data_IF_454678085066
#
_entry.id   IF_454678085066
#
_cell.length_a   1.000
_cell.length_b   1.000
_cell.length_c   1.000
_cell.angle_alpha   90.00
_cell.angle_beta   90.00
_cell.angle_gamma   90.00
#
_symmetry.space_group_name_H-M   'P 1'
#
loop_
_entity.id
_entity.type
_entity.pdbx_description
1 polymer ?
#
# COMPACT_ATOMS: atom_id res chain seq x y z
N UNK A 1 10.53 10.35 15.17
CA UNK A 1 9.79 9.06 14.06
C UNK A 1 8.69 8.95 13.79
N UNK A 2 8.25 9.39 12.71
CA UNK A 2 6.36 9.69 12.43
C UNK A 2 6.23 8.49 11.24
N UNK A 3 5.15 7.67 11.34
CA UNK A 3 4.68 6.51 10.38
C UNK A 3 3.30 7.58 9.60
N UNK A 4 3.30 7.02 8.60
CA UNK A 4 1.93 7.80 7.69
C UNK A 4 2.03 6.83 6.39
N UNK A 5 1.05 7.02 5.31
CA UNK A 5 0.76 6.78 4.42
C UNK A 5 1.17 7.41 2.90
N UNK A 6 2.18 7.66 1.57
CA UNK A 6 2.24 8.17 0.92
C UNK A 6 0.71 8.27 0.15
N UNK A 7 0.56 9.73 -0.17
CA UNK A 7 -1.24 10.06 -0.56
C UNK A 7 -0.89 10.05 -2.11
N UNK A 8 0.04 10.72 -2.55
CA UNK A 8 0.73 11.31 -3.97
C UNK A 8 2.31 11.07 -4.12
N UNK A 9 2.72 10.83 -4.95
CA UNK A 9 4.32 11.08 -5.24
C UNK A 9 4.36 11.23 -6.43
N UNK A 10 5.27 12.16 -7.06
CA UNK A 10 5.20 12.29 -8.50
C UNK A 10 6.66 12.11 -8.46
N UNK A 11 7.13 10.58 -9.55
CA UNK A 11 8.56 10.88 -9.58
C UNK A 11 9.54 11.33 -10.51
N UNK A 12 9.00 11.96 -11.81
CA UNK A 12 9.07 12.68 -12.82
C UNK A 12 9.56 13.93 -11.79
N UNK A 13 8.68 14.78 -11.21
CA UNK A 13 8.82 15.92 -10.26
C UNK A 13 10.12 15.52 -9.30
N UNK A 14 10.35 14.53 -8.25
CA UNK A 14 10.44 14.07 -7.43
C UNK A 14 9.53 14.57 -6.07
N UNK A 15 8.35 14.93 -6.15
CA UNK A 15 7.96 15.52 -4.78
C UNK A 15 6.49 14.73 -4.61
N UNK A 16 5.97 14.78 -3.49
CA UNK A 16 4.49 14.27 -2.56
C UNK A 16 4.23 14.77 -1.61
N UNK A 17 3.84 13.67 -0.90
CA UNK A 17 2.87 14.16 0.05
C UNK A 17 2.36 12.88 0.55
N UNK A 18 2.56 13.15 2.31
CA UNK A 18 2.67 11.82 3.12
C UNK A 18 1.09 12.14 4.28
N UNK A 19 -0.42 11.22 3.83
CA UNK A 19 -0.54 11.61 5.01
C UNK A 19 -0.33 10.81 6.65
N UNK A 20 0.60 11.57 7.35
CA UNK A 20 0.60 10.93 9.04
C UNK A 20 -0.33 10.15 9.87
N UNK A 21 0.17 8.92 9.84
CA UNK A 21 -0.93 8.34 10.80
C UNK A 21 -1.88 8.54 12.15
N UNK A 22 -0.94 9.34 12.94
CA UNK A 22 -1.38 10.51 13.83
C UNK A 22 -2.66 11.29 13.85
N UNK A 23 -2.54 11.72 12.26
CA UNK A 23 -3.68 12.41 11.72
C UNK A 23 -3.08 14.10 11.58
N UNK A 24 -3.36 15.01 11.12
CA UNK A 24 -3.04 15.99 10.68
C UNK A 24 -2.88 16.71 9.53
N UNK A 25 -1.88 17.82 8.85
CA UNK A 25 -1.73 18.11 7.48
C UNK A 25 -0.96 17.46 6.96
N UNK A 26 -0.92 17.58 5.92
CA UNK A 26 -0.17 16.72 4.77
C UNK A 26 1.19 16.95 4.78
N UNK A 27 2.71 16.03 4.52
CA UNK A 27 3.53 16.32 5.10
C UNK A 27 4.02 16.16 3.88
N UNK A 28 4.70 17.21 3.60
CA UNK A 28 5.94 17.40 2.60
C UNK A 28 6.79 16.60 2.15
N UNK A 29 7.15 15.99 1.10
CA UNK A 29 8.05 14.54 0.77
C UNK A 29 8.95 14.77 -0.38
N UNK A 30 10.12 15.26 -0.51
CA UNK A 30 11.06 14.95 -1.92
C UNK A 30 11.84 14.06 -1.90
N UNK A 31 12.19 14.13 -3.26
CA UNK A 31 13.09 12.49 -3.66
C UNK A 31 14.61 12.46 -3.27
N UNK A 32 15.14 13.69 -2.53
CA UNK A 32 16.48 14.36 -2.34
C UNK A 32 16.47 13.59 -0.62
N UNK A 33 15.42 13.56 0.19
CA UNK A 33 15.34 13.19 1.85
C UNK A 33 14.83 11.48 1.82
N UNK A 34 14.69 10.84 0.99
CA UNK A 34 14.12 9.27 0.44
C UNK A 34 15.58 8.79 0.83
N UNK A 35 15.56 7.27 1.75
CA UNK A 35 16.67 6.76 2.13
C UNK A 35 16.53 5.24 1.38
N UNK A 36 15.65 4.78 1.14
CA UNK A 36 15.17 3.81 0.08
C UNK A 36 15.26 3.92 -1.84
N UNK A 37 14.77 3.32 -2.50
CA UNK A 37 14.73 3.46 -3.47
C UNK A 37 13.10 4.09 -4.37
N UNK A 38 13.44 5.07 -4.77
CA UNK A 38 12.07 5.97 -5.29
C UNK A 38 10.95 5.15 -5.83
N UNK A 39 11.29 4.56 -6.77
CA UNK A 39 10.00 3.01 -7.44
C UNK A 39 9.48 2.72 -6.27
N UNK A 40 9.85 2.31 -5.46
CA UNK A 40 9.41 1.82 -3.80
C UNK A 40 8.10 2.83 -3.46
N UNK A 41 8.08 4.40 -3.58
CA UNK A 41 7.90 4.92 -2.67
C UNK A 41 6.37 5.40 -3.40
N UNK A 42 5.33 4.59 -3.73
CA UNK A 42 4.07 4.35 -4.66
C UNK A 42 2.96 5.01 -3.08
N UNK A 43 1.89 5.68 -3.88
CA UNK A 43 0.75 5.88 -3.73
C UNK A 43 -0.22 4.93 -2.49
N UNK A 44 -0.26 4.61 -1.50
CA UNK A 44 -0.56 3.88 -0.31
C UNK A 44 0.40 3.32 0.43
N UNK A 45 1.49 3.47 -0.19
CA UNK A 45 2.99 2.77 0.53
C UNK A 45 2.99 3.26 1.99
N UNK A 46 2.83 2.51 2.95
CA UNK A 46 2.91 2.78 4.55
C UNK A 46 4.79 3.35 4.64
N UNK A 47 5.10 4.68 5.20
CA UNK A 47 6.44 5.05 5.58
C UNK A 47 7.09 5.59 6.76
N UNK A 48 8.10 5.73 6.85
CA UNK A 48 8.45 6.02 8.34
C UNK A 48 9.35 7.52 8.50
N UNK A 49 9.00 8.41 8.21
CA UNK A 49 9.80 10.05 8.13
C UNK A 49 9.95 10.40 9.59
N UNK A 50 10.57 11.51 9.63
CA UNK A 50 10.80 13.00 10.46
C UNK A 50 10.24 13.87 10.05
N UNK A 51 9.07 14.85 10.88
CA UNK A 51 8.42 15.78 10.78
C UNK A 51 8.96 17.08 11.18
N UNK A 52 9.81 18.11 10.26
CA UNK A 52 10.74 18.93 10.33
C UNK A 52 9.45 20.50 9.74
N UNK A 53 9.88 21.30 10.67
CA UNK A 53 8.77 22.57 10.50
C UNK A 53 9.56 23.39 9.59
N UNK A 54 9.80 22.97 7.96
CA UNK A 54 10.74 24.49 7.36
C UNK A 54 10.45 25.66 6.62
N UNK A 55 9.59 26.47 7.80
CA UNK A 55 8.95 27.60 7.42
C UNK A 55 8.25 27.98 6.07
N UNK A 56 7.64 26.71 5.44
CA UNK A 56 6.88 26.58 4.30
C UNK A 56 5.76 25.88 4.38
N UNK A 57 5.83 25.33 5.93
CA UNK A 57 5.08 23.42 5.85
C UNK A 57 5.66 22.51 6.80
N UNK A 58 4.87 21.59 6.89
CA UNK A 58 6.07 20.35 7.48
C UNK A 58 6.38 19.72 6.28
N UNK A 59 7.43 19.26 6.66
CA UNK A 59 8.49 18.37 5.49
C UNK A 59 8.81 17.22 6.48
N UNK A 60 8.69 16.40 5.52
CA UNK A 60 8.86 15.48 5.60
C UNK A 60 11.26 14.90 5.25
N UNK A 61 11.44 14.44 6.24
CA UNK A 61 12.98 13.74 5.90
C UNK A 61 12.94 12.32 6.97
N UNK A 62 14.28 12.23 6.01
CA UNK A 62 14.75 10.79 6.60
C UNK A 62 13.92 9.86 6.84
N UNK A 63 13.28 9.50 5.35
CA UNK A 63 12.35 9.09 4.72
C UNK A 63 12.32 7.32 4.53
N UNK A 64 11.67 6.15 5.22
CA UNK A 64 12.47 5.24 4.68
C UNK A 64 10.82 3.82 4.85
N UNK A 65 10.80 2.85 3.96
CA UNK A 65 9.76 2.20 3.81
C UNK A 65 8.88 1.64 5.30
N UNK A 66 8.56 1.81 5.97
CA UNK A 66 7.88 0.96 6.79
C UNK A 66 7.31 -0.11 6.22
N UNK A 67 8.68 -1.20 6.45
CA UNK A 67 7.98 -2.99 6.39
C UNK A 67 7.06 -2.93 7.62
N UNK A 68 5.68 -3.67 7.08
CA UNK A 68 4.80 -3.83 8.16
C UNK A 68 5.37 -5.01 9.16
N UNK A 69 5.72 -4.31 10.60
CA UNK A 69 5.46 -4.91 11.70
C UNK A 69 5.25 -4.06 12.97
N UNK A 70 5.24 -2.41 12.21
CA UNK A 70 4.38 -1.69 13.46
C UNK A 70 3.86 -0.53 13.58
N UNK A 71 2.96 -1.10 13.13
CA UNK A 71 1.04 0.21 12.90
C UNK A 71 0.26 -0.25 13.82
N UNK A 72 -0.17 0.64 15.06
CA UNK A 72 -1.16 0.22 15.78
C UNK A 72 -2.53 1.14 14.91
N UNK A 73 -3.64 0.56 14.51
CA UNK A 73 -4.64 1.06 13.34
C UNK A 73 -5.34 1.83 14.17
N UNK A 74 -5.01 3.44 13.17
CA UNK A 74 -5.58 4.61 13.46
C UNK A 74 -6.52 4.67 12.02
N UNK A 75 -7.62 4.92 12.34
CA UNK A 75 -8.97 5.34 11.27
C UNK A 75 -8.53 6.07 10.46
N UNK A 76 -9.35 6.08 8.99
CA UNK A 76 -9.16 7.11 7.97
C UNK A 76 -10.42 7.87 8.24
N UNK A 77 -10.88 9.17 8.97
CA UNK A 77 -11.39 10.17 8.73
C UNK A 77 -11.59 10.32 7.39
N UNK A 78 -12.43 9.78 6.84
CA UNK A 78 -13.81 10.73 5.74
C UNK A 78 -15.23 10.29 5.88
N UNK A 79 -15.60 11.11 6.75
CA UNK A 79 -17.11 11.52 6.44
C UNK A 79 -18.02 11.64 5.30
N UNK A 80 -18.57 10.95 4.49
CA UNK A 80 -19.87 11.31 4.06
C UNK A 80 -21.30 10.19 5.06
N UNK A 81 -22.57 10.55 5.05
CA UNK A 81 -23.40 10.46 6.11
C UNK A 81 -23.94 8.76 5.37
N UNK A 82 -23.58 7.91 6.31
CA UNK A 82 -24.56 6.93 6.91
C UNK A 82 -25.65 6.42 6.24
N UNK A 83 -25.68 4.88 5.97
CA UNK A 83 -26.73 4.14 6.76
C UNK A 83 -25.98 3.10 7.23
N UNK A 84 -26.43 2.72 8.22
CA UNK A 84 -26.07 1.98 9.20
C UNK A 84 -26.32 0.45 8.85
N UNK A 85 -25.19 -0.24 8.87
CA UNK A 85 -25.22 -1.54 9.49
C UNK A 85 -23.79 -3.01 9.22
N UNK A 86 -23.73 -2.89 10.41
CA UNK A 86 -22.70 -4.45 10.41
C UNK A 86 -22.47 -5.33 9.43
N UNK A 87 -21.36 -5.15 8.76
CA UNK A 87 -20.30 -6.34 7.97
C UNK A 87 -18.71 -6.47 8.38
N UNK A 88 -18.36 -7.59 9.14
CA UNK A 88 -17.23 -7.90 9.43
C UNK A 88 -16.48 -8.33 7.66
N UNK A 89 -15.12 -7.26 7.80
CA UNK A 89 -13.81 -7.86 7.01
C UNK A 89 -14.22 -8.62 5.46
N UNK A 90 -13.95 -7.32 4.96
CA UNK A 90 -14.53 -7.66 3.46
C UNK A 90 -13.09 -8.85 2.98
N UNK A 91 -13.54 -10.45 2.72
CA UNK A 91 -12.30 -11.19 2.41
C UNK A 91 -12.54 -11.01 0.64
N UNK A 92 -11.31 -11.04 0.28
CA UNK A 92 -11.53 -10.96 -1.17
C UNK A 92 -11.96 -12.65 -1.81
N UNK A 93 -13.13 -12.25 -2.87
CA UNK A 93 -13.25 -13.51 -3.27
C UNK A 93 -12.43 -14.36 -3.85
N UNK A 94 -12.08 -15.75 -4.23
CA UNK A 94 -10.84 -16.47 -4.55
C UNK A 94 -11.23 -16.10 -6.56
N UNK A 95 -12.13 -16.03 -6.55
CA UNK A 95 -12.57 -15.69 -8.74
C UNK A 95 -11.73 -14.61 -8.33
N UNK A 96 -11.93 -13.24 -7.98
CA UNK A 96 -10.87 -12.06 -8.38
C UNK A 96 -9.79 -12.33 -7.94
N UNK A 97 -9.13 -12.78 -7.01
CA UNK A 97 -7.70 -12.71 -6.89
C UNK A 97 -7.25 -13.97 -7.64
N UNK A 98 -7.77 -14.98 -8.32
CA UNK A 98 -7.20 -15.73 -9.24
C UNK A 98 -7.29 -15.22 -10.73
N UNK A 99 -7.81 -14.20 -11.27
CA UNK A 99 -8.14 -12.95 -12.07
C UNK A 99 -6.82 -12.25 -12.33
N UNK A 100 -6.41 -11.67 -11.14
CA UNK A 100 -5.49 -10.79 -10.95
C UNK A 100 -3.77 -11.27 -10.55
N UNK A 101 -3.88 -12.47 -10.29
CA UNK A 101 -2.50 -13.23 -10.16
C UNK A 101 -2.41 -14.12 -12.17
N UNK A 102 -3.32 -13.73 -12.76
CA UNK A 102 -3.04 -14.40 -14.49
C UNK A 102 -2.82 -13.53 -14.83
N UNK A 103 -3.36 -11.79 -14.44
CA UNK A 103 -2.89 -10.90 -15.27
C UNK A 103 -1.38 -10.21 -14.46
N UNK A 104 -0.99 -10.71 -13.50
CA UNK A 104 0.41 -9.80 -13.08
C UNK A 104 1.76 -11.31 -13.43
N UNK A 105 1.08 -12.18 -13.71
CA UNK A 105 2.11 -13.35 -13.80
C UNK A 105 2.11 -13.40 -15.78
N UNK A 106 1.14 -12.77 -16.47
CA UNK A 106 1.42 -12.44 -17.83
C UNK A 106 2.23 -11.46 -17.98
N UNK A 107 2.04 -10.46 -17.41
CA UNK A 107 2.84 -8.93 -17.87
C UNK A 107 4.36 -9.30 -17.07
N UNK A 108 4.40 -9.87 -15.96
CA UNK A 108 5.88 -10.08 -15.52
C UNK A 108 6.55 -10.83 -16.10
N UNK A 109 6.06 -12.03 -16.65
CA UNK A 109 6.97 -12.98 -17.05
C UNK A 109 6.79 -13.69 -18.22
N UNK A 110 6.73 -13.14 -19.42
CA UNK A 110 6.18 -13.46 -20.36
C UNK A 110 6.16 -14.63 -21.43
N UNK A 111 7.76 -15.22 -20.52
CA UNK A 111 8.43 -16.83 -21.00
C UNK A 111 7.64 -18.12 -20.37
N UNK A 112 6.53 -17.43 -19.40
CA UNK A 112 6.03 -18.02 -18.19
C UNK A 112 5.28 -19.63 -19.66
N UNK A 113 4.91 -20.32 -19.67
CA UNK A 113 3.85 -21.26 -20.42
C UNK A 113 2.39 -20.97 -19.78
N UNK A 114 1.24 -21.27 -20.34
CA UNK A 114 0.48 -21.33 -19.46
C UNK A 114 -0.18 -22.34 -18.39
N UNK A 115 0.71 -23.67 -18.84
CA UNK A 115 0.63 -24.85 -17.76
C UNK A 115 1.02 -24.14 -16.55
N UNK A 116 2.63 -23.73 -16.33
CA UNK A 116 3.11 -23.17 -15.45
C UNK A 116 2.44 -22.12 -14.99
N UNK A 117 1.68 -20.65 -15.46
CA UNK A 117 1.23 -20.37 -15.35
C UNK A 117 -0.62 -20.60 -14.40
N UNK A 118 -1.19 -21.58 -15.00
CA UNK A 118 -2.12 -22.26 -14.00
C UNK A 118 -2.01 -22.92 -12.63
N UNK A 119 -0.04 -23.64 -12.80
CA UNK A 119 -0.16 -24.60 -11.79
C UNK A 119 0.78 -23.19 -10.51
N UNK A 120 1.15 -22.25 -11.09
CA UNK A 120 1.24 -21.22 -10.40
C UNK A 120 0.17 -20.82 -9.00
N UNK A 121 -0.99 -20.18 -9.97
CA UNK A 121 -2.22 -19.55 -9.79
C UNK A 121 -2.91 -20.53 -8.63
N UNK A 122 -3.14 -21.65 -8.95
CA UNK A 122 -3.98 -22.94 -8.11
C UNK A 122 -3.23 -22.58 -6.40
N UNK A 123 -1.77 -22.71 -6.69
CA UNK A 123 -0.82 -22.80 -4.90
C UNK A 123 -1.17 -21.42 -4.57
N UNK A 124 -0.84 -20.35 -5.24
CA UNK A 124 -0.96 -19.25 -4.58
C UNK A 124 -3.03 -18.90 -3.88
N UNK A 125 -3.49 -19.41 -4.85
CA UNK A 125 -5.04 -19.54 -4.11
C UNK A 125 -5.52 -20.30 -2.82
N UNK A 126 -4.78 -21.18 -3.49
CA UNK A 126 -4.82 -22.06 -1.77
C UNK A 126 -3.84 -21.54 -1.02
N UNK A 127 -2.69 -21.45 -0.66
CA UNK A 127 -1.98 -20.34 0.48
C UNK A 127 -3.12 -19.12 0.73
N UNK A 128 -3.69 -18.56 -0.10
CA UNK A 128 -4.29 -17.07 0.32
C UNK A 128 -5.37 -17.86 1.24
N UNK A 129 -5.86 -18.87 0.72
CA UNK A 129 -7.35 -19.43 1.28
C UNK A 129 -7.08 -19.96 3.02
N UNK A 130 -5.69 -21.07 3.19
CA UNK A 130 -5.28 -21.26 3.84
C UNK A 130 -4.77 -20.20 5.24
N UNK A 131 -4.09 -19.00 4.99
CA UNK A 131 -4.55 -17.84 5.84
C UNK A 131 -5.46 -16.86 5.49
N UNK A 132 -6.83 -17.05 5.41
CA UNK A 132 -7.92 -16.66 5.27
C UNK A 132 -8.18 -15.41 4.96
N UNK A 133 -7.02 -15.07 4.01
CA UNK A 133 -6.94 -14.32 2.91
C UNK A 133 -8.24 -13.77 1.84
N UNK A 134 -8.44 -15.29 1.59
CA UNK A 134 -9.57 -15.13 0.55
C UNK A 134 -10.31 -16.49 0.67
N UNK A 135 -11.50 -16.02 0.59
CA UNK A 135 -13.26 -16.99 0.81
C UNK A 135 -13.15 -17.94 -0.02
N UNK A 136 -13.00 -19.03 0.57
CA UNK A 136 -13.36 -20.52 -0.58
C UNK A 136 -14.99 -20.18 -1.14
N UNK A 137 -14.96 -19.88 -2.56
CA UNK A 137 -16.06 -19.79 -3.15
C UNK A 137 -16.12 -21.33 -3.70
#
# INVERSE_FOLDING_TARGET
MTTGRILRFDEVRGYGFIAPDEGGEDVFMHANDLLDDKHLFQAGVVVAFDVEDSGRGLKASNISIASSADAPAAEPAVVPPAPRADEPGDTVSAARFRGEITETLLAAAPTLTAAQIVQLRRQLVQLAQDHGWVEPG
#
